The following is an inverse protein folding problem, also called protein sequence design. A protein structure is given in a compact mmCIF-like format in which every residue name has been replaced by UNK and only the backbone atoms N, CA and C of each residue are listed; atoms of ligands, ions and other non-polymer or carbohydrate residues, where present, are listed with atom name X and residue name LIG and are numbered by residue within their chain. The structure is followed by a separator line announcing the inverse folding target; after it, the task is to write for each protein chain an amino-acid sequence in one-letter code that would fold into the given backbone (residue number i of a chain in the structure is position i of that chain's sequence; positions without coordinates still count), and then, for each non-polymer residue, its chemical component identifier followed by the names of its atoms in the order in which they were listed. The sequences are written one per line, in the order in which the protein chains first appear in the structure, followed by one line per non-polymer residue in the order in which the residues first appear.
data_IF_389913643123
#
_entry.id   IF_389913643123
#
_cell.length_a   1.000
_cell.length_b   1.000
_cell.length_c   1.000
_cell.angle_alpha   90.00
_cell.angle_beta   90.00
_cell.angle_gamma   90.00
#
_symmetry.space_group_name_H-M   'P 1'
#
loop_
_entity.id
_entity.type
_entity.pdbx_description
1 polymer ?
#
# COMPACT_ATOMS: atom_id res chain seq x y z
N UNK A 1 -18.17 -18.68 13.25
CA UNK A 1 -17.55 -17.56 14.17
C UNK A 1 -16.14 -16.98 13.54
N UNK A 2 -16.69 -15.61 13.02
CA UNK A 2 -15.61 -14.93 12.38
C UNK A 2 -14.58 -14.29 13.64
N UNK A 3 -13.80 -14.58 13.47
CA UNK A 3 -12.64 -13.51 14.23
C UNK A 3 -12.84 -11.85 13.40
N UNK A 4 -13.06 -11.18 14.30
CA UNK A 4 -12.62 -10.06 13.98
C UNK A 4 -11.46 -9.52 13.89
N UNK A 5 -10.89 -9.23 12.73
CA UNK A 5 -9.23 -8.61 12.60
C UNK A 5 -9.46 -7.57 13.42
N UNK A 6 -8.68 -7.25 14.15
CA UNK A 6 -8.30 -6.31 15.27
C UNK A 6 -7.78 -5.02 14.49
N UNK A 7 -9.07 -4.62 14.29
CA UNK A 7 -8.56 -2.47 13.09
C UNK A 7 -8.71 -2.28 14.70
N UNK A 8 -6.63 -1.46 14.67
CA UNK A 8 -6.61 -0.23 15.21
C UNK A 8 -7.91 0.82 15.04
N UNK A 9 -8.25 1.60 15.97
CA UNK A 9 -9.58 2.54 16.64
C UNK A 9 -10.31 3.70 15.44
N UNK A 10 -9.49 2.99 14.00
CA UNK A 10 -9.74 4.23 13.08
C UNK A 10 -9.59 3.55 11.82
N UNK A 11 -10.48 4.35 10.70
CA UNK A 11 -10.57 3.54 9.50
C UNK A 11 -9.60 4.92 8.23
N UNK A 12 -10.21 4.48 6.73
CA UNK A 12 -9.45 5.40 6.16
C UNK A 12 -9.66 6.61 6.05
N UNK A 13 -10.49 7.15 6.92
CA UNK A 13 -11.07 8.30 6.84
C UNK A 13 -10.69 9.57 7.81
N UNK A 14 -9.64 8.80 8.79
CA UNK A 14 -9.01 9.16 10.29
C UNK A 14 -7.82 9.60 9.21
N UNK A 15 -7.41 8.93 8.51
CA UNK A 15 -5.44 9.30 7.48
C UNK A 15 -6.09 10.82 7.29
N UNK A 16 -5.01 11.23 7.97
CA UNK A 16 -4.90 12.55 7.34
C UNK A 16 -4.99 13.13 5.89
N UNK A 17 -4.83 14.74 5.85
CA UNK A 17 -4.88 14.94 4.08
C UNK A 17 -4.14 15.52 4.59
N UNK A 18 -2.40 15.50 3.57
CA UNK A 18 -1.59 16.41 3.07
C UNK A 18 -1.82 16.82 2.00
N UNK A 19 -1.38 18.29 1.48
CA UNK A 19 -1.70 18.95 0.30
C UNK A 19 -0.18 18.48 -0.71
N UNK A 20 0.52 18.45 0.17
CA UNK A 20 2.18 18.25 -0.83
C UNK A 20 2.50 16.65 0.36
N UNK A 21 3.24 15.84 -0.91
CA UNK A 21 4.16 14.54 -0.56
C UNK A 21 5.19 15.10 0.71
N UNK A 22 5.33 14.15 1.51
CA UNK A 22 6.02 13.95 2.83
C UNK A 22 7.67 14.20 2.27
N UNK A 23 8.56 15.06 2.57
CA UNK A 23 9.90 15.35 1.98
C UNK A 23 11.08 13.92 1.77
N UNK A 24 10.91 13.00 0.60
CA UNK A 24 12.03 12.32 0.63
C UNK A 24 13.49 12.08 1.13
N UNK A 25 13.54 13.18 1.52
CA UNK A 25 15.30 13.58 1.96
C UNK A 25 14.98 13.62 3.56
N UNK A 26 14.48 13.60 4.01
CA UNK A 26 13.94 12.79 5.52
C UNK A 26 13.98 11.30 5.52
N UNK A 27 13.39 10.83 4.92
CA UNK A 27 13.71 9.22 5.10
C UNK A 27 12.67 8.77 6.17
N UNK A 28 11.21 9.51 6.63
CA UNK A 28 10.47 9.08 7.49
C UNK A 28 9.09 8.58 7.16
N UNK A 29 9.28 8.31 5.67
CA UNK A 29 7.70 8.36 5.02
C UNK A 29 8.14 7.50 3.74
N UNK A 30 7.65 6.40 3.68
CA UNK A 30 7.95 5.71 2.55
C UNK A 30 6.20 5.91 1.75
N UNK A 31 6.40 5.93 0.39
CA UNK A 31 5.32 6.05 -0.26
C UNK A 31 4.71 4.59 -0.91
N UNK A 32 3.89 4.01 0.23
CA UNK A 32 2.89 2.74 -0.16
C UNK A 32 3.18 2.40 -2.15
N UNK A 33 3.15 1.13 -2.56
CA UNK A 33 3.29 0.80 -3.93
C UNK A 33 1.50 1.22 -4.30
N UNK A 34 1.20 1.71 -5.49
CA UNK A 34 -0.53 1.44 -5.92
C UNK A 34 -0.85 0.29 -6.05
N UNK A 35 -0.66 -0.52 -5.27
CA UNK A 35 -1.40 -1.82 -5.34
C UNK A 35 -2.62 -2.49 -4.00
N UNK A 36 -2.82 -3.37 -4.40
CA UNK A 36 -3.45 -4.02 -3.11
C UNK A 36 -2.99 -4.17 -1.70
N UNK A 37 -1.56 -4.66 -2.07
CA UNK A 37 -0.48 -5.46 -1.17
C UNK A 37 0.06 -3.97 -0.31
N UNK A 38 -0.12 -2.56 -0.99
CA UNK A 38 0.41 -1.34 0.03
C UNK A 38 -0.78 -0.58 0.15
N UNK A 39 -2.04 -0.98 -0.42
CA UNK A 39 -2.78 -0.27 0.76
C UNK A 39 -3.70 -1.38 1.38
N UNK A 40 -3.23 -2.98 1.90
CA UNK A 40 -2.99 -4.07 2.62
C UNK A 40 -2.30 -3.38 4.23
N UNK A 41 -0.69 -3.32 3.52
CA UNK A 41 0.17 -2.68 4.76
C UNK A 41 -0.05 -1.28 5.18
N UNK A 42 -0.75 -0.64 4.40
CA UNK A 42 -1.15 0.49 4.99
C UNK A 42 -2.82 0.78 6.32
N UNK A 43 -3.54 -0.14 5.56
CA UNK A 43 -4.66 -0.21 6.81
C UNK A 43 -3.51 -1.19 7.80
N UNK A 44 -3.00 -2.11 7.82
CA UNK A 44 -2.41 -2.62 9.03
C UNK A 44 -1.77 -2.35 10.10
N UNK A 45 -1.09 -1.01 9.32
CA UNK A 45 0.03 -0.13 10.08
C UNK A 45 -1.12 1.03 10.74
N UNK A 46 -2.45 1.28 10.56
CA UNK A 46 -3.58 1.78 11.30
C UNK A 46 -3.12 3.48 10.72
N UNK A 47 -4.09 4.24 10.58
CA UNK A 47 -4.31 5.69 10.37
C UNK A 47 -3.39 6.71 10.79
N UNK A 48 -2.73 6.28 12.48
CA UNK A 48 -2.19 7.23 13.12
C UNK A 48 -0.96 7.29 12.64
N UNK A 49 0.06 5.84 11.37
CA UNK A 49 1.17 6.22 10.77
C UNK A 49 0.92 6.62 9.37
N UNK A 50 -0.26 7.57 8.68
CA UNK A 50 -0.51 7.50 7.68
C UNK A 50 -0.59 8.96 7.49
N UNK A 51 0.01 9.11 5.87
CA UNK A 51 -0.89 10.54 5.27
C UNK A 51 -1.08 10.20 3.86
N UNK A 52 -2.18 10.80 3.54
CA UNK A 52 -2.81 10.66 2.26
C UNK A 52 -2.73 11.91 1.66
N UNK A 53 -2.51 12.06 -0.10
CA UNK A 53 -2.21 13.16 -0.62
C UNK A 53 -2.89 13.11 -1.99
N UNK A 54 -3.52 13.87 -2.55
CA UNK A 54 -3.99 13.69 -3.64
C UNK A 54 -3.02 13.68 -5.00
N UNK A 55 -3.56 12.57 -5.80
CA UNK A 55 -3.17 12.02 -6.72
C UNK A 55 -3.07 12.87 -8.03
N UNK A 56 -1.90 12.56 -8.88
CA UNK A 56 -2.07 13.53 -10.09
C UNK A 56 -1.54 12.24 -11.21
N UNK A 57 -2.60 11.77 -11.50
CA UNK A 57 -2.38 10.70 -12.77
C UNK A 57 -1.80 11.23 -14.26
N UNK A 58 -1.36 12.31 -14.26
CA UNK A 58 -0.56 12.99 -15.34
C UNK A 58 0.71 12.83 -15.27
N UNK A 59 1.34 12.93 -13.96
CA UNK A 59 2.72 12.86 -13.25
C UNK A 59 3.14 11.36 -13.18
N UNK A 60 2.44 10.11 -13.55
CA UNK A 60 2.69 8.89 -13.77
C UNK A 60 2.52 8.75 -15.62
N UNK A 61 3.66 7.35 -16.17
CA UNK A 61 3.75 7.15 -17.06
C UNK A 61 2.67 5.43 -17.18
N UNK A 62 1.94 5.39 -18.69
CA UNK A 62 1.20 4.32 -18.93
C UNK A 62 2.44 3.87 -19.85
N UNK A 63 2.69 2.78 -20.20
CA UNK A 63 3.33 2.25 -20.97
C UNK A 63 2.19 1.06 -21.80
N UNK A 64 1.61 1.33 -22.81
CA UNK A 64 0.97 0.62 -23.70
C UNK A 64 1.51 -0.43 -24.57
N UNK A 65 1.45 -1.71 -24.26
CA UNK A 65 2.17 -2.66 -25.07
C UNK A 65 0.61 -3.43 -26.24
N UNK A 66 1.67 -3.44 -27.37
CA UNK A 66 0.45 -3.64 -28.66
C UNK A 66 1.08 -4.87 -29.26
N UNK A 67 0.96 -6.10 -28.83
CA UNK A 67 1.36 -7.41 -29.94
C UNK A 67 0.62 -7.55 -30.85
N UNK A 68 1.30 -7.94 -32.18
CA UNK A 68 1.10 -8.14 -33.45
C UNK A 68 2.04 -9.10 -34.30
N UNK A 69 1.25 -9.41 -35.46
CA UNK A 69 2.37 -10.46 -36.01
C UNK A 69 4.00 -9.66 -36.28
N UNK A 70 3.67 -8.30 -36.26
CA UNK A 70 5.03 -7.70 -36.30
C UNK A 70 5.88 -7.72 -35.49
N UNK A 71 5.40 -8.06 -33.94
CA UNK A 71 6.25 -8.13 -33.01
C UNK A 71 5.57 -6.93 -32.10
N UNK A 72 5.85 -6.40 -30.91
CA UNK A 72 5.33 -5.85 -29.90
C UNK A 72 5.49 -4.19 -30.40
N UNK A 73 4.65 -3.14 -30.10
CA UNK A 73 4.86 -2.35 -30.14
C UNK A 73 4.51 -1.51 -28.84
N UNK A 74 5.60 -0.49 -27.93
CA UNK A 74 4.65 0.10 -26.98
C UNK A 74 5.13 1.69 -27.18
N UNK A 75 3.77 2.29 -26.63
CA UNK A 75 3.60 3.43 -26.79
C UNK A 75 3.82 3.92 -24.99
N UNK A 76 4.11 5.41 -24.99
CA UNK A 76 4.38 5.75 -23.34
C UNK A 76 3.52 6.74 -23.72
N UNK A 77 2.77 7.44 -22.66
CA UNK A 77 1.98 8.44 -22.41
C UNK A 77 1.47 8.84 -20.68
N UNK A 78 1.14 9.96 -20.67
CA UNK A 78 1.10 10.09 -19.42
C UNK A 78 -0.17 9.28 -18.68
N UNK A 79 -0.55 9.04 -17.73
CA UNK A 79 -1.71 8.32 -17.11
C UNK A 79 -2.75 9.08 -17.22
N UNK A 80 -4.25 8.24 -17.31
CA UNK A 80 -5.42 8.96 -17.64
C UNK A 80 -6.40 9.02 -16.36
N UNK A 81 -6.97 9.84 -15.89
CA UNK A 81 -8.32 9.78 -14.87
C UNK A 81 -9.04 8.36 -15.25
N UNK A 82 -9.11 7.64 -15.91
CA UNK A 82 -9.76 6.75 -16.24
C UNK A 82 -9.06 5.41 -15.59
N UNK A 83 -7.97 5.56 -16.05
CA UNK A 83 -6.80 4.43 -16.09
C UNK A 83 -6.79 4.32 -14.13
N UNK A 84 -6.62 5.80 -13.60
CA UNK A 84 -6.27 5.90 -12.37
C UNK A 84 -7.66 5.35 -11.24
N UNK A 85 -9.05 5.53 -12.10
CA UNK A 85 -10.03 5.04 -11.70
C UNK A 85 -10.28 3.06 -11.25
N UNK A 86 -9.75 2.40 -12.48
CA UNK A 86 -9.86 1.70 -12.72
C UNK A 86 -8.54 0.90 -11.52
N UNK A 87 -7.71 1.43 -11.74
CA UNK A 87 -6.29 1.10 -10.91
C UNK A 87 -6.83 1.14 -9.44
N UNK A 88 -7.73 2.46 -8.60
CA UNK A 88 -8.31 2.38 -7.66
C UNK A 88 -9.20 0.86 -7.48
N UNK A 89 -10.24 0.93 -8.68
CA UNK A 89 -10.99 0.24 -8.48
C UNK A 89 -9.99 -1.53 -8.22
N UNK A 90 -9.10 -1.97 -9.07
CA UNK A 90 -8.58 -3.16 -8.67
C UNK A 90 -7.80 -2.84 -6.99
N UNK A 91 -7.38 -2.29 -6.93
CA UNK A 91 -6.71 -2.31 -5.43
C UNK A 91 -7.85 -2.85 -4.26
N UNK A 92 -9.24 -1.65 -4.38
CA UNK A 92 -10.61 -2.15 -3.70
C UNK A 92 -11.11 -3.52 -3.89
N UNK A 93 -11.00 -4.28 -4.95
CA UNK A 93 -11.27 -5.80 -4.76
C UNK A 93 -10.11 -6.48 -4.25
N UNK A 94 -9.14 -6.28 -4.45
CA UNK A 94 -7.70 -7.13 -3.60
C UNK A 94 -8.24 -6.62 -2.10
N UNK A 95 -8.51 -5.64 -1.41
CA UNK A 95 -8.74 -4.84 -0.37
C UNK A 95 -10.11 -5.53 0.34
N UNK A 96 -11.02 -5.41 -0.60
CA UNK A 96 -12.52 -6.40 -0.01
C UNK A 96 -12.30 -8.47 -0.40
N UNK A 97 -11.35 -8.74 -0.77
CA UNK A 97 -11.05 -10.37 -0.39
C UNK A 97 -10.32 -10.43 0.81
N UNK A 98 -10.23 -8.99 1.28
CA UNK A 98 -8.57 -8.93 2.84
C UNK A 98 -9.74 -8.89 3.72
N UNK A 99 -11.07 -8.72 3.20
CA UNK A 99 -11.96 -8.26 4.40
C UNK A 99 -12.03 -6.49 4.80
N UNK A 100 -11.02 -6.03 3.88
CA UNK A 100 -10.96 -4.83 4.48
C UNK A 100 -11.79 -3.58 3.49
N UNK A 101 -12.44 -2.97 4.28
CA UNK A 101 -13.09 -1.84 3.17
C UNK A 101 -12.11 -1.00 2.69
N UNK A 102 -13.46 -0.78 1.35
CA UNK A 102 -13.02 0.12 0.30
C UNK A 102 -12.47 1.42 1.00
N UNK A 103 -10.98 2.06 -0.06
CA UNK A 103 -9.79 3.39 0.44
C UNK A 103 -10.80 4.40 -0.59
N UNK A 104 -10.60 5.72 0.34
CA UNK A 104 -11.07 6.88 -0.72
C UNK A 104 -9.85 7.24 -1.89
N UNK A 105 -10.62 6.69 -3.35
CA UNK A 105 -9.78 7.04 -4.20
C UNK A 105 -9.13 7.98 -4.52
N UNK A 106 -8.36 8.15 -5.82
CA UNK A 106 -7.20 9.76 -5.90
C UNK A 106 -6.55 9.96 -4.89
N UNK A 107 -5.90 9.28 -4.14
CA UNK A 107 -4.82 9.83 -2.87
C UNK A 107 -3.65 8.40 -3.55
N UNK A 108 -2.59 9.14 -2.99
CA UNK A 108 -1.54 8.49 -2.64
C UNK A 108 -1.14 8.33 -1.38
N UNK A 109 -0.66 7.40 -0.89
CA UNK A 109 -0.64 6.97 0.43
C UNK A 109 0.51 6.66 0.75
N UNK A 110 1.05 7.15 2.22
CA UNK A 110 2.31 7.15 2.29
C UNK A 110 2.25 6.49 4.01
N UNK A 111 3.64 5.84 4.48
CA UNK A 111 3.56 5.38 6.01
C UNK A 111 4.62 5.70 6.42
N UNK A 112 4.81 6.59 7.31
CA UNK A 112 5.55 6.85 8.64
C UNK A 112 6.38 5.17 9.15
N UNK A 113 7.46 5.31 8.58
CA UNK A 113 8.43 4.63 8.92
C UNK A 113 8.69 4.48 10.63
N UNK A 114 9.12 3.24 11.31
CA UNK A 114 9.76 3.14 13.08
C UNK A 114 11.03 4.39 13.05
N UNK A 115 10.88 4.55 13.67
CA UNK A 115 12.26 5.37 14.00
C UNK A 115 13.91 4.60 13.71
N UNK A 116 14.70 5.63 12.55
CA UNK A 116 15.87 4.35 12.25
C UNK A 116 15.35 3.63 11.45
N UNK A 117 14.54 3.23 10.83
CA UNK A 117 14.22 2.42 9.44
C UNK A 117 14.27 3.43 8.53
N UNK A 118 14.96 2.74 7.14
CA UNK A 118 14.71 2.69 6.08
C UNK A 118 13.95 2.20 5.12
N UNK A 119 13.23 2.70 3.60
CA UNK A 119 12.87 1.75 3.21
C UNK A 119 12.65 0.85 2.90
N UNK A 120 14.00 0.30 2.54
CA UNK A 120 14.61 -1.03 1.80
C UNK A 120 14.76 -2.27 3.05
N UNK A 121 14.90 -1.46 4.28
CA UNK A 121 14.92 -2.08 5.51
C UNK A 121 13.43 -3.09 5.68
N UNK A 122 12.69 -2.26 5.97
CA UNK A 122 11.25 -2.10 6.25
C UNK A 122 10.71 -2.87 5.05
N UNK A 123 10.81 -2.72 4.26
CA UNK A 123 9.97 -3.95 2.96
C UNK A 123 10.93 -5.13 3.19
N UNK A 124 12.12 -5.22 3.45
CA UNK A 124 13.05 -6.99 3.46
C UNK A 124 12.63 -7.45 4.69
N UNK A 125 12.47 -6.70 5.85
CA UNK A 125 12.07 -7.10 7.00
C UNK A 125 10.55 -7.56 6.72
N UNK A 126 9.86 -6.91 7.12
CA UNK A 126 8.54 -6.93 6.62
C UNK A 126 8.28 -8.67 5.34
N UNK A 127 8.87 -8.62 4.52
CA UNK A 127 8.59 -9.81 3.47
C UNK A 127 9.30 -10.81 3.91
N UNK A 128 10.43 -10.60 4.73
CA UNK A 128 11.19 -11.88 5.13
C UNK A 128 9.98 -12.48 6.68
N UNK A 129 9.94 -11.42 7.47
CA UNK A 129 8.90 -12.24 8.72
C UNK A 129 7.54 -12.73 7.95
N UNK A 130 6.61 -12.34 6.71
CA UNK A 130 5.61 -12.44 6.06
C UNK A 130 6.22 -14.58 5.51
N UNK A 131 6.89 -14.28 4.80
CA UNK A 131 8.02 -15.72 3.97
C UNK A 131 8.16 -16.37 5.11
N UNK A 132 8.47 -16.42 6.55
CA UNK A 132 8.58 -17.43 7.73
C UNK A 132 7.55 -17.60 8.32
N UNK A 133 6.58 -16.42 8.83
CA UNK A 133 5.36 -17.10 9.47
C UNK A 133 4.45 -17.90 7.98
N UNK A 134 4.40 -17.54 6.94
CA UNK A 134 3.05 -17.80 6.18
C UNK A 134 3.38 -18.02 4.44
N UNK A 135 4.82 -19.26 4.18
CA UNK A 135 5.24 -19.19 3.12
C UNK A 135 4.62 -19.32 1.95
N UNK A 136 3.16 -20.18 2.06
CA UNK A 136 2.23 -20.49 1.29
C UNK A 136 1.32 -19.51 1.15
N UNK A 137 0.45 -18.54 1.83
CA UNK A 137 -0.28 -17.53 2.19
C UNK A 137 -0.80 -16.63 0.33
N UNK A 138 -1.70 -17.16 -0.39
CA UNK A 138 -1.94 -16.40 -1.28
C UNK A 138 -2.81 -15.26 -1.33
N UNK A 139 -4.09 -15.84 -0.47
CA UNK A 139 -5.04 -15.32 0.08
C UNK A 139 -5.26 -13.83 0.56
N UNK A 140 -5.51 -12.76 0.30
CA UNK A 140 -5.20 -11.41 0.91
C UNK A 140 -5.95 -11.60 2.42
N UNK A 141 -7.11 -12.17 2.71
CA UNK A 141 -7.52 -12.30 4.05
C UNK A 141 -6.00 -13.31 5.46
N UNK A 142 -5.12 -14.05 4.80
CA UNK A 142 -4.39 -14.40 5.54
C UNK A 142 -3.24 -13.89 5.67
N UNK A 143 -2.90 -13.05 4.38
CA UNK A 143 -2.07 -11.99 4.67
C UNK A 143 -2.41 -10.90 5.23
N UNK A 144 -3.41 -10.32 5.86
CA UNK A 144 -4.17 -9.29 6.36
C UNK A 144 -3.86 -9.15 7.32
N UNK A 145 -4.35 -10.57 8.09
CA UNK A 145 -3.91 -11.38 9.50
C UNK A 145 -2.73 -11.05 10.08
N UNK A 146 -1.53 -11.40 9.16
CA UNK A 146 -0.61 -11.64 9.09
C UNK A 146 0.76 -10.31 9.52
N UNK A 147 0.62 -9.39 8.50
CA UNK A 147 0.97 -8.23 8.30
C UNK A 147 0.47 -7.67 9.45
N UNK A 148 -0.66 -7.42 9.94
CA UNK A 148 -0.92 -6.78 11.32
C UNK A 148 -0.74 -7.06 12.50
N UNK A 149 0.28 -8.49 12.63
CA UNK A 149 0.99 -8.90 14.01
C UNK A 149 2.69 -8.26 13.58
N UNK A 150 3.00 -8.59 12.11
CA UNK A 150 4.39 -8.29 12.00
C UNK A 150 4.70 -6.51 12.25
N UNK A 151 3.80 -5.65 11.37
CA UNK A 151 3.85 -4.63 11.61
C UNK A 151 3.69 -3.96 13.17
N UNK A 152 3.26 -4.97 14.22
CA UNK A 152 3.09 -3.75 15.32
C UNK A 152 4.55 -4.24 16.02
N UNK A 153 5.06 -5.69 15.13
CA UNK A 153 6.36 -5.71 16.02
C UNK A 153 7.40 -5.05 16.15
N UNK A 154 7.36 -5.20 14.66
CA UNK A 154 8.96 -3.74 13.63
C UNK A 154 8.09 -2.62 14.49
N UNK A 155 7.39 -2.26 14.66
CA UNK A 155 7.29 -0.56 15.41
C UNK A 155 7.18 -0.37 16.51
N UNK A 156 7.07 -1.84 17.88
CA UNK A 156 7.44 -1.49 18.66
C UNK A 156 8.70 -1.95 19.20
N UNK A 157 9.55 -2.73 18.08
CA UNK A 157 10.81 -3.20 17.97
C UNK A 157 11.57 -1.89 17.77
N UNK A 158 11.76 -0.98 17.14
CA UNK A 158 12.10 -0.15 16.92
C UNK A 158 12.37 0.87 17.89
N UNK A 159 11.50 0.87 18.91
CA UNK A 159 11.65 1.97 20.64
C UNK A 159 12.63 1.11 21.44
N UNK A 160 13.76 0.23 20.90
CA UNK A 160 14.32 -0.77 22.00
C UNK A 160 16.14 0.25 21.83
#
# INVERSE_FOLDING_TARGET
MGGQLGAGPGGWIDVPLSAEAPPAATGEYVELPASGWGALVGWAAGPAKLVRVPERPEAHTTVMTTSGPAGDRHRRRPRTEAEQVELDGDIDIYLRDGGIPARPAGYRWFLRLPAGYHEDEFWSELHEALNHAHPAATHPACIARQVGSILREIFEGAGR
#
